data_IF_088611428879
#
_entry.id   IF_088611428879
#
_cell.length_a   1.000
_cell.length_b   1.000
_cell.length_c   1.000
_cell.angle_alpha   90.00
_cell.angle_beta   90.00
_cell.angle_gamma   90.00
#
_symmetry.space_group_name_H-M   'P 1'
#
loop_
_entity.id
_entity.type
_entity.pdbx_description
1 polymer ?
#
# COMPACT_ATOMS: atom_id res chain seq x y z
N UNK A 1 -5.53 2.07 1.56
CA UNK A 1 -5.95 3.52 1.58
C UNK A 1 -5.20 4.39 0.67
N UNK A 2 -5.91 5.12 0.03
CA UNK A 2 -5.48 6.63 -0.81
C UNK A 2 -5.47 8.07 -0.14
N UNK A 3 -4.53 8.64 -0.28
CA UNK A 3 -5.27 10.17 -0.40
C UNK A 3 -3.28 10.94 0.17
N UNK A 4 -4.09 12.46 0.27
CA UNK A 4 -3.29 13.18 0.91
C UNK A 4 -2.18 12.80 2.03
N UNK A 5 -0.91 13.14 2.49
CA UNK A 5 -0.28 13.60 2.69
C UNK A 5 -0.34 13.47 4.38
N UNK A 6 -0.27 13.29 5.59
CA UNK A 6 -0.73 13.58 6.71
C UNK A 6 -1.98 13.57 6.80
N UNK A 7 -3.09 13.36 6.59
CA UNK A 7 -4.36 12.68 6.92
C UNK A 7 -4.86 11.54 7.60
N UNK A 8 -3.91 11.03 8.51
CA UNK A 8 -3.98 10.07 9.72
C UNK A 8 -4.24 8.32 8.88
N UNK A 9 -3.62 8.40 7.44
CA UNK A 9 -4.22 7.22 6.93
C UNK A 9 -3.41 5.79 7.89
N UNK A 10 -1.95 5.92 8.22
CA UNK A 10 -1.22 5.08 8.82
C UNK A 10 -1.91 4.88 10.31
N UNK A 11 -3.04 6.07 10.91
CA UNK A 11 -3.60 5.61 12.58
C UNK A 11 -4.29 4.93 11.85
N UNK A 12 -4.80 5.34 11.07
CA UNK A 12 -6.55 4.58 10.71
C UNK A 12 -6.13 2.56 10.48
N UNK A 13 -5.04 2.54 9.58
CA UNK A 13 -4.59 1.36 9.23
C UNK A 13 -4.00 0.65 10.14
N UNK A 14 -3.24 1.00 11.18
CA UNK A 14 -3.23 0.33 12.14
C UNK A 14 -3.71 0.03 13.15
N UNK A 15 -4.61 1.01 13.52
CA UNK A 15 -6.09 0.77 14.61
C UNK A 15 -6.55 0.08 14.02
N UNK A 16 -7.20 -0.40 12.73
CA UNK A 16 -7.56 -1.39 11.95
C UNK A 16 -7.32 -2.65 12.17
N UNK A 17 -5.95 -3.00 11.61
CA UNK A 17 -5.28 -3.71 12.11
C UNK A 17 -5.06 -4.58 12.99
N UNK A 18 -4.92 -3.67 14.18
CA UNK A 18 -4.80 -4.35 15.76
C UNK A 18 -6.42 -5.10 15.96
N UNK A 19 -7.49 -4.06 15.62
CA UNK A 19 -8.80 -4.67 16.03
C UNK A 19 -9.29 -6.25 15.32
N UNK A 20 -8.73 -6.22 13.99
CA UNK A 20 -8.60 -7.47 12.90
C UNK A 20 -7.78 -8.47 13.42
N UNK A 21 -6.42 -8.37 13.99
CA UNK A 21 -5.90 -8.94 14.99
C UNK A 21 -6.78 -9.77 16.00
N UNK A 22 -7.13 -8.98 17.08
CA UNK A 22 -7.66 -9.02 18.01
C UNK A 22 -9.08 -9.68 18.17
N UNK A 23 -9.54 -9.48 17.04
CA UNK A 23 -10.91 -10.52 16.63
C UNK A 23 -10.67 -11.86 15.72
N UNK A 24 -9.25 -12.57 16.10
CA UNK A 24 -8.81 -13.44 15.57
C UNK A 24 -8.18 -13.47 13.48
N UNK A 25 -8.70 -12.22 13.26
CA UNK A 25 -8.86 -12.51 11.53
C UNK A 25 -6.92 -12.09 11.26
N UNK A 26 -6.46 -12.88 10.42
CA UNK A 26 -4.71 -12.62 9.96
C UNK A 26 -4.89 -11.23 9.29
N UNK A 27 -4.12 -10.09 9.46
CA UNK A 27 -4.37 -9.36 9.23
C UNK A 27 -2.91 -7.76 9.15
N UNK A 28 -2.38 -8.21 7.97
CA UNK A 28 -0.92 -6.92 7.67
C UNK A 28 -1.85 -6.29 6.69
N UNK A 29 -0.51 -4.94 7.86
CA UNK A 29 -0.41 -3.35 6.71
C UNK A 29 1.03 -3.50 6.16
N UNK A 30 0.66 -3.02 4.58
CA UNK A 30 1.63 -2.78 4.11
C UNK A 30 1.69 -1.46 3.77
N UNK A 31 3.10 -0.67 3.86
CA UNK A 31 2.83 0.70 3.65
C UNK A 31 3.65 1.08 2.69
N UNK A 32 3.21 1.55 1.41
CA UNK A 32 4.64 1.82 0.27
C UNK A 32 5.46 2.42 0.62
N UNK A 33 5.06 3.59 1.76
CA UNK A 33 6.39 4.72 2.12
C UNK A 33 7.22 3.94 2.99
N UNK A 34 7.03 2.72 3.27
CA UNK A 34 8.04 2.68 3.52
C UNK A 34 9.46 1.10 3.04
N UNK A 35 8.35 0.62 2.03
CA UNK A 35 9.45 0.43 0.51
C UNK A 35 10.20 1.54 -0.34
N UNK A 36 9.41 2.82 -0.35
CA UNK A 36 10.57 3.86 -0.77
C UNK A 36 11.32 4.25 0.04
N UNK A 37 11.59 4.46 1.16
CA UNK A 37 12.47 4.63 2.21
C UNK A 37 13.43 3.68 2.18
N UNK A 38 13.34 2.57 2.00
CA UNK A 38 14.08 1.08 2.03
C UNK A 38 15.16 1.07 0.34
N UNK A 39 14.32 1.97 -0.36
CA UNK A 39 14.60 1.56 -1.75
C UNK A 39 15.74 2.96 -2.45
N UNK A 40 15.27 3.97 -1.48
CA UNK A 40 16.09 5.22 -1.90
C UNK A 40 16.43 5.92 -1.29
N UNK A 41 17.52 6.58 -0.64
CA UNK A 41 17.35 8.04 0.38
C UNK A 41 16.82 9.38 -0.11
N UNK A 42 16.60 9.31 -1.37
CA UNK A 42 16.33 10.76 -2.28
C UNK A 42 15.08 11.08 -2.20
N UNK A 43 14.38 10.19 -0.68
CA UNK A 43 12.92 10.79 -0.56
C UNK A 43 12.89 12.07 0.24
N UNK A 44 14.01 12.41 0.64
CA UNK A 44 13.89 13.46 1.40
C UNK A 44 13.52 15.06 0.73
N UNK A 45 14.29 14.56 -0.60
CA UNK A 45 13.84 15.90 -1.40
C UNK A 45 13.10 16.14 -2.23
N UNK A 46 12.09 17.38 -1.59
CA UNK A 46 11.02 17.44 -2.43
C UNK A 46 11.14 17.56 -3.66
N UNK A 47 11.79 17.65 -4.75
CA UNK A 47 12.01 17.44 -5.66
C UNK A 47 11.22 15.61 -6.50
N UNK A 48 11.63 14.90 -5.23
CA UNK A 48 11.64 13.14 -5.80
C UNK A 48 9.74 13.15 -5.94
N UNK A 49 8.87 14.64 -5.50
CA UNK A 49 7.93 14.32 -5.58
C UNK A 49 6.90 15.09 -6.95
N UNK A 50 7.93 15.84 -7.54
CA UNK A 50 7.98 16.10 -8.56
C UNK A 50 6.87 15.43 -9.29
N UNK A 51 5.80 15.77 -10.02
CA UNK A 51 5.71 15.37 -11.72
C UNK A 51 5.76 15.14 -12.45
N UNK A 52 7.23 15.98 -12.74
CA UNK A 52 8.11 16.54 -13.89
C UNK A 52 9.10 15.06 -13.83
N UNK A 53 9.64 15.00 -12.86
CA UNK A 53 10.75 13.86 -12.76
C UNK A 53 10.27 12.42 -12.89
N UNK A 54 10.76 12.27 -14.44
CA UNK A 54 10.17 10.63 -14.78
C UNK A 54 11.25 9.67 -13.76
N UNK A 55 12.24 9.74 -13.45
CA UNK A 55 13.12 9.02 -12.59
C UNK A 55 12.53 8.21 -11.50
N UNK A 56 12.38 9.64 -10.98
CA UNK A 56 11.42 9.26 -9.40
C UNK A 56 10.34 8.91 -9.31
N UNK A 57 9.33 9.07 -10.60
CA UNK A 57 7.95 8.15 -10.60
C UNK A 57 8.29 7.21 -10.91
N UNK A 58 9.41 6.70 -11.70
CA UNK A 58 9.66 5.03 -12.23
C UNK A 58 10.08 4.57 -10.89
N UNK A 59 11.08 4.86 -10.05
CA UNK A 59 11.51 4.54 -8.41
C UNK A 59 9.74 4.21 -7.51
N UNK A 60 8.69 5.64 -7.70
CA UNK A 60 7.16 5.95 -7.14
C UNK A 60 6.90 4.18 -7.77
N UNK A 61 6.55 3.92 -8.25
CA UNK A 61 5.66 3.07 -9.31
C UNK A 61 6.02 1.82 -8.90
N UNK A 62 7.80 1.43 -9.05
CA UNK A 62 8.66 0.18 -8.57
C UNK A 62 7.89 -0.49 -7.01
N UNK A 63 8.00 0.80 -6.12
CA UNK A 63 8.35 0.35 -5.00
C UNK A 63 6.50 0.25 -4.61
N UNK A 64 5.68 0.62 -5.39
CA UNK A 64 4.27 0.29 -4.98
C UNK A 64 4.16 -1.08 -5.89
N UNK A 65 4.74 -1.66 -7.10
CA UNK A 65 4.42 -3.04 -7.81
C UNK A 65 4.95 -3.50 -7.02
N UNK A 66 6.63 -3.47 -5.86
CA UNK A 66 7.10 -4.60 -4.86
C UNK A 66 5.84 -4.91 -3.86
N UNK A 67 5.36 -3.94 -3.48
CA UNK A 67 4.29 -3.85 -2.54
C UNK A 67 3.16 -3.93 -2.79
N UNK A 68 2.63 -4.23 -3.42
CA UNK A 68 1.68 -5.31 -4.43
C UNK A 68 1.66 -6.60 -3.93
N UNK A 69 3.06 -7.13 -4.79
CA UNK A 69 3.81 -8.32 -4.88
C UNK A 69 3.85 -9.22 -3.97
N UNK A 70 4.82 -8.09 -2.58
CA UNK A 70 4.72 -8.85 -1.61
C UNK A 70 2.98 -9.24 -0.80
N UNK A 71 2.72 -8.49 -0.92
CA UNK A 71 0.67 -8.19 -0.46
C UNK A 71 0.28 -9.54 -0.99
N UNK A 72 0.25 -9.61 -2.57
CA UNK A 72 0.10 -10.62 -2.78
C UNK A 72 0.44 -12.39 -2.15
N UNK A 73 1.17 -12.19 -2.69
CA UNK A 73 2.29 -13.45 -1.85
C UNK A 73 1.60 -13.65 -0.43
N UNK A 74 1.63 -12.68 0.41
CA UNK A 74 1.33 -12.83 1.92
C UNK A 74 -0.10 -13.00 2.08
N UNK A 75 -1.17 -12.59 1.12
CA UNK A 75 -2.34 -13.61 1.21
C UNK A 75 -2.58 -14.58 0.73
N UNK A 76 -1.79 -15.42 -0.07
CA UNK A 76 -1.70 -16.54 -0.70
C UNK A 76 -1.64 -17.55 0.35
N UNK A 77 -0.56 -17.37 0.67
CA UNK A 77 -0.01 -17.98 2.33
C UNK A 77 -0.55 -17.86 3.66
N UNK A 78 -0.49 -16.97 4.08
CA UNK A 78 -0.78 -17.03 5.56
C UNK A 78 -1.92 -16.10 5.67
N UNK A 79 -2.42 -15.15 4.82
CA UNK A 79 -3.34 -13.40 5.21
C UNK A 79 -4.63 -13.73 4.73
N UNK A 80 -5.63 -13.40 5.87
CA UNK A 80 -6.79 -13.03 5.38
C UNK A 80 -7.58 -11.69 5.12
N UNK A 81 -6.53 -10.36 5.67
CA UNK A 81 -7.01 -9.34 5.42
C UNK A 81 -5.70 -8.35 5.22
N UNK A 82 -5.26 -7.67 3.84
CA UNK A 82 -3.93 -7.08 3.79
C UNK A 82 -4.66 -5.52 3.75
N UNK A 83 -4.14 -4.89 4.49
CA UNK A 83 -4.20 -3.10 4.28
C UNK A 83 -3.27 -2.42 3.98
N UNK A 84 -3.00 -1.86 2.45
CA UNK A 84 -1.83 -1.23 2.04
C UNK A 84 -2.13 0.35 1.87
N UNK A 85 -1.27 1.07 2.53
CA UNK A 85 -1.17 2.48 2.63
C UNK A 85 -0.25 3.08 1.34
N UNK A 86 -1.11 3.65 0.53
CA UNK A 86 -0.45 4.57 -0.24
C UNK A 86 -0.92 6.39 -0.77
N UNK A 87 0.01 6.82 -0.58
CA UNK A 87 0.12 8.55 -1.07
C UNK A 87 0.21 8.56 -2.10
N UNK A 88 0.15 8.01 -3.39
CA UNK A 88 0.44 8.13 -5.00
C UNK A 88 -1.49 7.05 -4.97
N UNK A 89 -1.78 7.97 -5.89
CA UNK A 89 -3.13 7.74 -6.79
C UNK A 89 -3.33 6.54 -8.34
N UNK A 90 -1.96 6.47 -8.06
CA UNK A 90 -1.72 5.49 -9.47
C UNK A 90 -2.04 3.62 -9.03
N UNK A 91 -2.05 3.58 -7.95
CA UNK A 91 -2.00 2.71 -7.12
C UNK A 91 -3.86 1.83 -7.44
N UNK A 92 -4.80 2.91 -7.57
CA UNK A 92 -5.57 2.47 -7.75
C UNK A 92 -6.40 1.31 -8.47
N UNK A 93 -5.37 1.80 -10.01
CA UNK A 93 -5.70 1.24 -11.32
C UNK A 93 -5.63 -0.19 -11.17
N UNK A 94 -4.24 -0.31 -10.51
CA UNK A 94 -3.40 -1.29 -10.85
C UNK A 94 -3.54 -2.71 -9.84
N UNK A 95 -4.35 -2.15 -8.34
CA UNK A 95 -4.91 -2.79 -7.38
C UNK A 95 -6.33 -3.35 -8.01
N UNK A 96 -7.00 -2.74 -8.66
CA UNK A 96 -8.57 -2.65 -8.99
C UNK A 96 -8.49 -4.04 -10.33
N UNK A 97 -7.18 -4.14 -10.87
CA UNK A 97 -6.92 -5.13 -11.78
C UNK A 97 -6.50 -6.65 -11.31
N UNK A 98 -6.18 -6.65 -9.79
CA UNK A 98 -5.95 -7.70 -9.24
C UNK A 98 -6.88 -8.32 -8.71
N UNK A 99 -7.46 -7.46 -8.02
CA UNK A 99 -8.76 -7.73 -7.14
C UNK A 99 -9.88 -8.25 -8.00
N UNK A 100 -10.37 -8.20 -9.54
CA UNK A 100 -11.12 -9.00 -10.28
C UNK A 100 -10.72 -10.34 -10.37
N UNK A 101 -9.25 -10.14 -10.60
CA UNK A 101 -8.55 -11.33 -11.08
C UNK A 101 -8.61 -12.63 -9.62
N UNK A 102 -8.41 -12.28 -8.24
CA UNK A 102 -8.47 -13.23 -6.96
C UNK A 102 -10.20 -12.71 -6.31
N UNK A 103 -11.33 -12.97 -6.59
CA UNK A 103 -12.72 -13.06 -6.14
C UNK A 103 -12.76 -13.73 -4.51
N UNK A 104 -12.35 -14.77 -4.29
CA UNK A 104 -12.34 -15.82 -3.48
C UNK A 104 -11.97 -15.95 -1.91
N UNK A 105 -10.85 -15.13 -2.04
CA UNK A 105 -9.48 -14.99 -1.35
C UNK A 105 -9.05 -14.28 -0.20
N UNK A 106 -9.57 -13.02 -0.78
CA UNK A 106 -8.64 -12.03 0.19
C UNK A 106 -9.77 -10.51 0.16
N UNK A 107 -10.07 -10.17 1.20
CA UNK A 107 -10.72 -8.81 1.28
C UNK A 107 -9.47 -7.83 1.82
N UNK A 108 -9.37 -7.32 0.26
CA UNK A 108 -8.47 -5.64 0.61
C UNK A 108 -9.66 -4.51 0.53
N UNK A 109 -9.11 -3.91 1.85
CA UNK A 109 -9.66 -2.66 2.09
C UNK A 109 -9.35 -1.17 2.10
N UNK A 110 -9.68 -0.84 1.04
CA UNK A 110 -9.71 0.71 0.81
C UNK A 110 -10.35 1.86 1.32
N UNK A 111 -9.44 2.48 2.36
CA UNK A 111 -10.20 3.07 2.84
C UNK A 111 -9.21 4.89 2.37
N UNK A 112 -9.81 5.51 1.42
CA UNK A 112 -9.89 7.10 0.88
C UNK A 112 -10.08 7.81 1.81
N UNK A 113 -9.26 8.67 2.65
CA UNK A 113 -9.10 9.87 3.22
C UNK A 113 -8.68 10.91 2.64
#
# INVERSE_FOLDING_TARGET
MVGLPARGKTYIAKKLSRYLNWIGIITRVFNVGEYRRQATEAYKNHIFFDPNNKEALAIRNKCALDALEDMCQWLEHEGEVAVSISATSNISSTCYKYFIAYPNTAHILFSAC
#
